data_IF_329445249841
#
_entry.id   IF_329445249841
#
_cell.length_a   1.000
_cell.length_b   1.000
_cell.length_c   1.000
_cell.angle_alpha   90.00
_cell.angle_beta   90.00
_cell.angle_gamma   90.00
#
_symmetry.space_group_name_H-M   'P 1'
#
loop_
_entity.id
_entity.type
_entity.pdbx_description
1 polymer ?
#
# COMPACT_ATOMS: atom_id res chain seq x y z
N UNK A 1 2.62 -2.65 10.82
CA UNK A 1 3.46 -3.93 9.03
C UNK A 1 3.43 -3.35 8.24
N UNK A 2 2.11 -2.70 7.42
CA UNK A 2 2.03 -1.78 6.43
C UNK A 2 2.95 -0.47 6.57
N UNK A 3 2.89 0.13 7.76
CA UNK A 3 3.35 1.55 7.75
C UNK A 3 5.74 1.47 7.70
N UNK A 4 5.48 0.48 8.26
CA UNK A 4 7.23 -0.06 8.56
C UNK A 4 7.51 0.15 6.79
N UNK A 5 6.86 -0.66 6.34
CA UNK A 5 6.61 -1.04 4.19
C UNK A 5 7.13 0.76 3.93
N UNK A 6 6.02 1.32 3.92
CA UNK A 6 5.15 2.29 3.99
C UNK A 6 6.88 3.54 3.93
N UNK A 7 7.55 3.79 5.33
CA UNK A 7 8.68 3.95 5.53
C UNK A 7 9.60 3.29 4.86
N UNK A 8 10.07 2.23 4.51
CA UNK A 8 11.06 2.29 3.61
C UNK A 8 11.04 2.71 2.13
N UNK A 9 9.58 2.82 2.05
CA UNK A 9 9.72 3.42 0.39
C UNK A 9 9.71 5.01 0.74
N UNK A 10 9.12 5.60 1.90
CA UNK A 10 9.78 6.92 2.02
C UNK A 10 11.29 6.99 2.19
N UNK A 11 12.26 6.16 2.23
CA UNK A 11 13.64 6.38 2.94
C UNK A 11 14.05 6.17 1.44
N UNK A 12 13.78 4.99 0.18
CA UNK A 12 13.85 5.02 -0.73
C UNK A 12 13.56 6.14 -1.82
N UNK A 13 12.77 6.67 -1.60
CA UNK A 13 12.21 8.14 -1.85
C UNK A 13 13.09 9.26 -1.72
N UNK A 14 13.81 9.28 -0.52
CA UNK A 14 14.42 10.43 0.07
C UNK A 14 13.55 11.34 0.86
N UNK A 15 12.56 10.56 1.29
CA UNK A 15 11.22 11.46 1.79
C UNK A 15 11.48 11.59 3.24
N UNK A 16 11.13 12.65 4.22
CA UNK A 16 11.68 12.83 5.50
C UNK A 16 10.20 11.69 6.55
N UNK A 17 9.31 11.86 6.02
CA UNK A 17 8.22 10.81 6.39
C UNK A 17 7.14 10.19 5.31
N UNK A 18 6.81 9.34 5.48
CA UNK A 18 6.04 8.47 4.29
C UNK A 18 4.65 9.33 4.10
N UNK A 19 4.38 9.72 3.01
CA UNK A 19 3.15 10.70 1.93
C UNK A 19 1.84 9.59 2.15
N UNK A 20 1.01 10.21 1.75
CA UNK A 20 -0.22 9.48 1.00
C UNK A 20 0.10 8.28 0.03
N UNK A 21 1.02 8.40 -0.57
CA UNK A 21 1.33 7.59 -2.00
C UNK A 21 2.21 6.61 -1.60
N UNK A 22 3.18 6.38 -0.46
CA UNK A 22 3.99 6.16 0.33
C UNK A 22 3.03 4.74 1.39
N UNK A 23 2.04 5.13 1.78
CA UNK A 23 1.03 4.45 2.53
C UNK A 23 0.08 3.66 1.37
N UNK A 24 0.20 4.30 0.41
CA UNK A 24 -0.70 3.88 -0.63
C UNK A 24 -0.18 2.61 -1.41
N UNK A 25 1.12 3.12 -1.72
CA UNK A 25 1.71 1.73 -2.49
C UNK A 25 2.04 0.44 -1.35
N UNK A 26 2.71 0.93 -0.18
CA UNK A 26 2.52 -0.14 0.84
C UNK A 26 1.66 -0.60 1.14
N UNK A 27 0.60 -0.25 0.68
CA UNK A 27 -1.45 -1.35 1.00
C UNK A 27 -1.06 -2.20 -0.40
N UNK A 28 -1.13 -1.56 -1.40
CA UNK A 28 -1.20 -2.67 -2.49
C UNK A 28 -0.25 -3.69 -2.55
N UNK A 29 1.25 -3.46 -2.00
CA UNK A 29 2.25 -4.49 -1.56
C UNK A 29 1.87 -6.14 -0.89
N UNK A 30 0.76 -5.22 0.11
CA UNK A 30 0.70 -5.84 1.00
C UNK A 30 -0.38 -6.93 1.15
N UNK A 31 -1.27 -6.44 0.33
CA UNK A 31 -3.06 -6.90 -0.25
C UNK A 31 -2.37 -7.71 -1.62
N UNK A 32 -1.86 -7.47 -2.33
CA UNK A 32 -2.00 -7.64 -3.66
C UNK A 32 -2.72 -6.95 -4.53
N UNK A 33 -3.63 -5.98 -3.67
CA UNK A 33 -4.84 -5.39 -4.10
C UNK A 33 -4.28 -3.94 -5.16
N UNK A 34 -4.22 -3.41 -5.93
CA UNK A 34 -4.25 -2.35 -7.08
C UNK A 34 -5.30 -1.53 -6.20
N UNK A 35 -4.59 -0.03 -6.19
CA UNK A 35 -5.86 1.36 -5.67
C UNK A 35 -6.78 1.29 -6.89
N UNK A 36 -8.26 1.29 -6.82
CA UNK A 36 -9.17 1.61 -7.49
C UNK A 36 -9.40 0.26 -8.61
N UNK A 37 -8.38 -1.10 -8.10
CA UNK A 37 -9.09 -2.25 -8.04
C UNK A 37 -10.79 -2.71 -7.81
N UNK A 38 -11.54 -3.02 -8.53
CA UNK A 38 -12.89 -3.68 -8.02
C UNK A 38 -12.81 -4.67 -7.22
N UNK A 39 -13.33 -4.73 -5.98
CA UNK A 39 -13.37 -5.46 -4.83
C UNK A 39 -14.30 -6.51 -5.52
N UNK A 40 -14.25 -7.76 -6.04
CA UNK A 40 -14.53 -8.88 -6.56
C UNK A 40 -15.08 -9.62 -5.13
N UNK A 41 -15.99 -8.98 -4.20
CA UNK A 41 -16.33 -9.78 -3.15
C UNK A 41 -16.88 -11.19 -3.23
N UNK A 42 -16.20 -12.00 -3.10
CA UNK A 42 -16.85 -13.16 -3.57
C UNK A 42 -17.55 -13.72 -2.57
N UNK A 43 -18.93 -14.01 -3.49
CA UNK A 43 -19.91 -14.77 -2.22
C UNK A 43 -19.59 -16.01 -2.26
N UNK A 44 -20.03 -16.81 -1.41
CA UNK A 44 -19.72 -17.97 -1.13
C UNK A 44 -20.97 -18.73 -1.79
N UNK A 45 -20.60 -19.57 -2.45
CA UNK A 45 -21.73 -20.19 -3.30
C UNK A 45 -22.77 -21.12 -2.66
#
# INVERSE_FOLDING_TARGET
>A
RVLRVAWTLADLAGQDRPDAAALALALELRTGVRRGAALTTGAPA
#
